data_IF_297613608185
#
_entry.id   IF_297613608185
#
_cell.length_a   1.000
_cell.length_b   1.000
_cell.length_c   1.000
_cell.angle_alpha   90.00
_cell.angle_beta   90.00
_cell.angle_gamma   90.00
#
_symmetry.space_group_name_H-M   'P 1'
#
loop_
_entity.id
_entity.type
_entity.pdbx_description
1 polymer ?
#
# COMPACT_ATOMS: atom_id res chain seq x y z
N UNK A 1 1.11 3.93 18.65
CA UNK A 1 2.23 2.65 18.04
C UNK A 1 2.69 1.41 19.15
N UNK A 2 3.01 2.07 19.85
CA UNK A 2 3.45 0.42 20.57
C UNK A 2 2.80 -0.16 21.29
N UNK A 3 1.67 -0.21 20.92
CA UNK A 3 0.80 -1.54 21.50
C UNK A 3 0.00 -2.00 20.45
N UNK A 4 0.23 -1.36 18.77
CA UNK A 4 -0.07 -2.32 17.40
C UNK A 4 0.71 -3.28 17.07
N UNK A 5 0.01 -4.53 16.41
CA UNK A 5 0.92 -5.61 15.71
C UNK A 5 1.18 -4.95 14.40
N UNK A 6 0.62 -4.28 13.67
CA UNK A 6 0.52 -3.67 12.70
C UNK A 6 0.99 -2.09 12.53
N UNK A 7 1.69 -1.80 11.54
CA UNK A 7 1.69 -0.47 11.40
C UNK A 7 1.87 -0.10 9.94
N UNK A 8 0.61 0.30 9.30
CA UNK A 8 0.70 0.95 8.16
C UNK A 8 0.73 2.73 8.21
N UNK A 9 1.50 3.25 6.85
CA UNK A 9 1.43 4.23 6.90
C UNK A 9 2.03 4.87 5.50
N UNK A 10 2.00 5.76 4.91
CA UNK A 10 3.09 6.64 3.91
C UNK A 10 4.01 7.56 4.63
N UNK A 11 4.91 7.89 3.73
CA UNK A 11 6.18 8.67 4.27
C UNK A 11 6.16 9.62 5.09
N UNK A 12 4.86 10.10 4.99
CA UNK A 12 4.41 11.48 5.96
C UNK A 12 3.97 11.17 6.74
N UNK A 13 2.68 10.39 6.88
CA UNK A 13 2.49 9.44 8.17
C UNK A 13 3.50 8.71 9.52
N UNK A 14 4.66 8.36 8.90
CA UNK A 14 5.35 8.17 9.57
C UNK A 14 6.60 9.17 9.77
N UNK A 15 7.00 10.15 8.74
CA UNK A 15 7.44 11.24 9.30
C UNK A 15 6.86 12.04 10.28
N UNK A 16 5.79 12.47 10.15
CA UNK A 16 4.82 13.38 10.96
C UNK A 16 4.11 13.00 11.68
N UNK A 17 3.82 11.76 12.23
CA UNK A 17 3.24 11.31 13.49
C UNK A 17 3.88 10.90 14.48
N UNK A 18 5.20 9.90 13.83
CA UNK A 18 5.84 9.19 14.41
C UNK A 18 7.19 9.86 14.67
N UNK A 19 7.87 10.88 14.37
CA UNK A 19 9.14 11.46 13.98
C UNK A 19 9.70 10.48 13.19
N UNK A 20 9.73 10.01 12.48
CA UNK A 20 10.78 8.42 12.03
C UNK A 20 11.24 9.53 10.42
N UNK A 21 12.36 9.73 9.93
CA UNK A 21 13.09 10.19 8.85
C UNK A 21 12.49 9.52 7.73
N UNK A 22 12.51 9.63 6.86
CA UNK A 22 12.06 8.64 5.54
C UNK A 22 12.23 9.61 4.33
N UNK A 23 12.18 9.12 3.05
CA UNK A 23 12.24 9.65 1.61
C UNK A 23 10.97 10.66 1.61
N UNK A 24 11.94 11.80 0.59
CA UNK A 24 10.49 12.73 0.19
C UNK A 24 9.32 12.53 0.08
N UNK A 25 8.49 13.32 0.32
CA UNK A 25 7.07 12.86 0.21
C UNK A 25 6.86 13.15 -1.31
N UNK A 26 6.12 12.12 -2.17
CA UNK A 26 5.55 12.56 -3.64
C UNK A 26 6.18 12.36 -4.81
N UNK A 27 7.97 12.48 -4.12
CA UNK A 27 9.04 12.93 -4.98
C UNK A 27 8.88 11.98 -5.86
N UNK A 28 9.66 12.09 -6.94
CA UNK A 28 9.63 11.29 -8.71
C UNK A 28 10.69 10.36 -8.01
N UNK A 29 10.89 9.14 -9.40
CA UNK A 29 11.61 8.05 -9.03
C UNK A 29 11.17 6.88 -8.08
N UNK A 30 9.63 6.79 -8.05
CA UNK A 30 9.87 5.66 -6.85
C UNK A 30 10.71 4.10 -6.78
N UNK A 31 10.86 3.74 -8.55
CA UNK A 31 11.62 1.96 -8.40
C UNK A 31 13.08 2.71 -7.85
N UNK A 32 13.55 4.08 -7.76
CA UNK A 32 15.21 4.28 -7.15
C UNK A 32 14.94 4.62 -5.33
N UNK A 33 14.02 5.12 -5.44
CA UNK A 33 13.26 5.43 -3.64
C UNK A 33 12.96 4.37 -3.33
N UNK A 34 13.21 3.15 -3.81
CA UNK A 34 12.44 2.04 -2.80
C UNK A 34 13.46 1.71 -1.30
N UNK A 35 14.60 1.81 -1.87
CA UNK A 35 15.76 1.41 -0.42
C UNK A 35 15.44 2.33 0.48
N UNK A 36 14.85 3.49 0.14
CA UNK A 36 14.92 4.99 0.99
C UNK A 36 13.29 4.22 2.01
N UNK A 37 12.31 3.96 1.10
CA UNK A 37 11.73 3.14 2.17
C UNK A 37 11.59 2.06 2.60
N UNK A 38 12.78 1.10 2.57
CA UNK A 38 12.92 0.06 3.37
C UNK A 38 13.87 0.50 4.47
N UNK A 39 14.29 1.94 4.61
CA UNK A 39 15.58 2.25 5.51
C UNK A 39 14.71 2.86 6.65
N UNK A 40 13.62 3.57 5.92
CA UNK A 40 12.64 4.24 6.68
C UNK A 40 11.53 3.06 7.63
N UNK A 41 11.00 2.05 7.01
CA UNK A 41 10.27 1.25 7.59
C UNK A 41 11.24 -0.05 8.78
N UNK A 42 12.66 0.04 8.60
CA UNK A 42 13.35 -0.45 9.35
C UNK A 42 13.49 -0.15 10.69
N UNK A 43 13.48 1.79 10.43
CA UNK A 43 13.79 2.64 11.95
C UNK A 43 12.28 2.64 12.67
N UNK A 44 10.96 2.43 11.50
CA UNK A 44 10.03 1.93 12.48
C UNK A 44 9.95 1.05 13.20
N UNK A 45 10.44 -0.39 12.61
CA UNK A 45 10.56 -1.41 13.13
C UNK A 45 11.66 -1.61 14.78
N UNK A 46 12.66 -0.60 14.48
CA UNK A 46 13.35 -0.38 15.39
C UNK A 46 12.80 0.45 16.89
N UNK A 47 12.05 1.24 16.63
CA UNK A 47 11.20 2.14 17.47
C UNK A 47 9.82 1.11 17.86
N UNK A 48 9.58 0.71 17.08
CA UNK A 48 8.35 -0.21 17.95
C UNK A 48 8.62 -1.73 17.65
N UNK A 49 8.97 -2.56 18.23
CA UNK A 49 9.64 -3.51 18.41
C UNK A 49 8.42 -4.76 18.51
N UNK A 50 7.20 -4.48 18.89
CA UNK A 50 6.27 -4.84 19.14
C UNK A 50 5.18 -5.40 17.91
N UNK A 51 5.83 -4.71 17.32
CA UNK A 51 4.86 -4.90 15.56
C UNK A 51 5.33 -5.99 14.89
N UNK A 52 5.19 -6.74 14.20
CA UNK A 52 5.16 -7.77 13.26
C UNK A 52 5.79 -7.28 11.41
N UNK A 53 3.92 -6.89 11.74
CA UNK A 53 3.58 -6.23 10.33
C UNK A 53 4.03 -4.66 9.70
N UNK A 54 4.66 -4.23 8.74
CA UNK A 54 4.97 -2.84 8.94
C UNK A 54 4.93 -2.72 7.03
N UNK A 55 3.76 -1.50 6.95
CA UNK A 55 3.73 -1.72 5.32
C UNK A 55 3.23 -0.08 5.05
N UNK A 56 3.90 0.10 3.63
CA UNK A 56 4.24 1.66 3.20
C UNK A 56 3.69 1.63 2.06
N UNK A 57 2.60 2.79 1.07
CA UNK A 57 2.37 2.75 0.36
C UNK A 57 2.98 3.24 -0.32
N UNK A 58 4.04 3.54 -2.04
CA UNK A 58 4.52 4.17 -2.58
C UNK A 58 3.75 4.60 -4.05
N UNK A 59 3.61 6.24 -4.09
CA UNK A 59 2.58 6.75 -4.94
C UNK A 59 3.35 7.88 -5.52
N UNK A 60 3.67 8.38 -6.91
CA UNK A 60 4.30 9.38 -7.83
C UNK A 60 3.00 10.16 -8.76
N UNK A 61 2.87 10.79 -8.63
CA UNK A 61 1.72 11.83 -9.54
C UNK A 61 2.25 12.15 -10.82
N UNK A 62 2.10 11.57 -11.83
CA UNK A 62 2.61 11.13 -13.29
C UNK A 62 1.53 12.50 -13.80
N UNK A 63 -0.06 12.50 -13.66
CA UNK A 63 -0.39 13.49 -14.24
C UNK A 63 -1.74 13.29 -12.87
N UNK A 64 -3.02 14.15 -13.87
CA UNK A 64 -4.06 14.36 -12.50
C UNK A 64 -4.66 13.38 -12.65
N UNK A 65 -4.77 12.52 -13.83
CA UNK A 65 -5.36 10.73 -14.07
C UNK A 65 -5.00 9.82 -14.05
N UNK A 66 -3.38 9.77 -13.92
CA UNK A 66 -2.48 8.90 -13.69
C UNK A 66 -1.81 8.81 -12.62
N UNK A 67 -1.10 7.67 -11.74
CA UNK A 67 -0.03 7.71 -10.84
C UNK A 67 0.28 6.42 -10.97
N UNK A 68 1.43 6.33 -10.67
CA UNK A 68 2.38 5.53 -9.81
C UNK A 68 1.59 4.87 -8.73
N UNK A 69 1.56 3.91 -8.64
CA UNK A 69 0.92 3.10 -7.31
C UNK A 69 1.98 1.90 -7.25
N UNK A 70 2.47 1.98 -5.72
CA UNK A 70 3.18 0.96 -5.45
C UNK A 70 3.15 0.36 -3.70
N UNK A 71 3.50 -0.83 -3.43
CA UNK A 71 3.59 -0.88 -1.99
C UNK A 71 4.78 -1.72 -1.59
N UNK A 72 5.53 -1.16 -0.36
CA UNK A 72 6.18 -2.23 0.53
C UNK A 72 5.33 -2.95 1.79
N UNK A 73 5.78 -3.92 2.29
CA UNK A 73 5.72 -5.24 3.11
C UNK A 73 6.84 -5.83 3.35
N UNK A 74 6.92 -4.92 5.18
CA UNK A 74 8.11 -6.20 6.23
C UNK A 74 7.29 -6.93 7.04
N UNK A 75 7.04 -8.02 6.75
CA UNK A 75 7.06 -9.29 7.85
C UNK A 75 7.86 -9.87 8.06
N UNK A 76 7.75 -10.06 9.97
CA UNK A 76 9.29 -10.22 10.18
C UNK A 76 10.51 -10.02 9.91
N UNK A 77 11.18 -10.66 9.27
CA UNK A 77 12.46 -10.38 8.24
C UNK A 77 12.24 -10.35 7.10
N UNK A 78 11.54 -10.69 5.90
CA UNK A 78 10.91 -11.15 5.04
C UNK A 78 9.96 -9.38 4.47
N UNK A 79 10.98 -9.23 2.99
CA UNK A 79 10.18 -8.05 2.36
C UNK A 79 9.60 -8.67 1.29
N UNK A 80 8.30 -8.09 0.95
CA UNK A 80 7.33 -8.05 -0.15
C UNK A 80 7.41 -6.73 -0.93
N UNK A 81 7.36 -6.83 -2.16
CA UNK A 81 7.17 -5.50 -3.18
C UNK A 81 6.09 -5.50 -4.10
N UNK A 82 5.14 -5.27 -3.64
CA UNK A 82 4.27 -4.64 -4.98
C UNK A 82 5.17 -3.31 -5.93
N UNK A 83 5.79 -3.82 -6.62
CA UNK A 83 6.64 -2.72 -7.75
C UNK A 83 5.79 -1.61 -8.27
N UNK A 84 6.19 0.38 -8.57
CA UNK A 84 4.96 0.72 -8.89
C UNK A 84 4.41 0.44 -10.41
N UNK A 85 3.28 0.54 -10.26
CA UNK A 85 2.70 0.50 -12.25
C UNK A 85 1.59 1.77 -11.85
N UNK A 86 2.06 2.34 -13.30
CA UNK A 86 0.52 3.23 -13.81
C UNK A 86 -0.48 2.44 -13.63
N UNK A 87 -1.56 3.67 -12.78
CA UNK A 87 -2.78 3.04 -12.28
C UNK A 87 -4.02 4.55 -13.49
N UNK A 88 -4.64 4.22 -13.93
CA UNK A 88 -5.90 5.51 -13.45
C UNK A 88 -5.95 6.40 -12.36
N UNK A 89 -6.48 7.31 -12.28
CA UNK A 89 -7.21 7.66 -11.07
C UNK A 89 -8.54 8.57 -11.45
N UNK A 90 -9.32 8.53 -10.85
CA UNK A 90 -10.50 9.22 -11.18
C UNK A 90 -10.53 10.39 -9.76
N UNK A 91 -10.39 9.90 -8.02
CA UNK A 91 -10.29 10.53 -7.30
C UNK A 91 -9.39 9.61 -6.66
N UNK A 92 -8.38 10.38 -5.84
CA UNK A 92 -7.54 9.81 -5.33
C UNK A 92 -7.77 9.35 -3.36
N UNK A 93 -8.73 10.00 -3.20
CA UNK A 93 -9.33 10.00 -1.85
C UNK A 93 -9.65 8.66 -1.69
N UNK A 94 -9.50 7.86 -0.40
CA UNK A 94 -9.74 6.45 -0.49
C UNK A 94 -8.68 5.00 -0.63
N UNK A 95 -7.09 5.79 -1.44
CA UNK A 95 -6.91 4.93 -2.17
C UNK A 95 -6.32 4.15 -0.99
N UNK A 96 -5.28 4.76 -0.03
CA UNK A 96 -4.56 4.56 1.64
C UNK A 96 -5.58 3.74 2.10
N UNK A 97 -6.98 4.05 2.62
CA UNK A 97 -7.63 3.40 3.39
C UNK A 97 -7.90 1.88 2.88
N UNK A 98 -8.32 1.86 1.00
CA UNK A 98 -8.65 0.30 0.27
C UNK A 98 -7.51 -0.51 0.65
N UNK A 99 -6.38 0.41 0.63
CA UNK A 99 -5.12 -0.32 0.37
C UNK A 99 -4.78 -1.21 2.10
N UNK A 100 -5.03 -0.35 3.42
CA UNK A 100 -5.54 -0.55 4.39
C UNK A 100 -6.48 -1.95 4.52
N UNK A 101 -7.56 -1.68 4.08
CA UNK A 101 -8.36 -2.57 4.06
C UNK A 101 -8.27 -4.06 2.97
N UNK A 102 -8.00 -3.79 2.06
CA UNK A 102 -7.54 -5.23 1.29
C UNK A 102 -6.13 -5.82 2.35
N UNK A 103 -4.78 -5.44 2.55
CA UNK A 103 -4.11 -5.96 3.53
C UNK A 103 -4.34 -6.43 4.65
N UNK A 104 -5.75 -5.71 5.85
CA UNK A 104 -6.14 -6.43 6.78
C UNK A 104 -7.34 -7.39 6.50
N UNK A 105 -8.06 -7.41 5.46
CA UNK A 105 -9.15 -8.35 4.91
C UNK A 105 -7.32 -9.57 4.50
N UNK A 106 -6.65 -9.86 3.88
CA UNK A 106 -5.92 -10.96 3.45
C UNK A 106 -5.59 -11.34 5.15
N UNK A 107 -4.68 -10.63 5.81
CA UNK A 107 -4.79 -11.03 7.38
C UNK A 107 -5.18 -11.69 7.88
N UNK A 108 -6.60 -11.17 8.29
CA UNK A 108 -7.78 -12.10 8.51
C UNK A 108 -8.18 -13.53 8.13
N UNK A 109 -8.10 -13.23 6.72
CA UNK A 109 -8.33 -14.44 6.03
C UNK A 109 -7.23 -15.53 5.87
N UNK A 110 -5.75 -15.23 6.76
CA UNK A 110 -4.88 -16.34 6.83
C UNK A 110 -3.92 -16.28 5.45
N UNK A 111 -4.15 -15.59 4.80
CA UNK A 111 -3.22 -15.07 3.04
C UNK A 111 -1.86 -15.02 3.64
N UNK A 112 -0.98 -15.39 2.45
CA UNK A 112 0.54 -15.77 2.53
C UNK A 112 0.63 -13.86 2.73
N UNK A 113 1.84 -13.85 3.52
CA UNK A 113 2.28 -12.27 3.14
C UNK A 113 2.23 -11.41 2.00
N UNK A 114 2.86 -12.84 0.95
CA UNK A 114 2.77 -11.77 -0.09
C UNK A 114 1.52 -11.18 -1.25
N UNK A 115 0.63 -12.07 -0.85
CA UNK A 115 -0.97 -12.21 -1.32
C UNK A 115 -1.81 -11.07 -0.65
N UNK A 116 -1.38 -11.14 0.74
CA UNK A 116 -2.16 -9.47 1.48
C UNK A 116 -1.78 -8.07 0.90
N UNK A 117 -0.37 -8.09 0.26
CA UNK A 117 0.13 -7.06 0.02
C UNK A 117 -0.44 -7.02 -1.46
N UNK A 118 -0.63 -8.01 -1.81
CA UNK A 118 -1.02 -7.54 -3.23
C UNK A 118 -2.87 -7.35 -3.28
N UNK A 119 -3.28 -8.19 -2.40
CA UNK A 119 -4.76 -7.60 -2.52
C UNK A 119 -4.84 -6.38 -1.91
N UNK A 120 -3.87 -5.69 -0.75
CA UNK A 120 -4.05 -4.25 -0.22
C UNK A 120 -3.56 -3.17 -1.63
N UNK A 121 -2.71 -3.55 -2.37
CA UNK A 121 -2.73 -3.03 -3.09
C UNK A 121 -3.87 -2.60 -4.53
N UNK A 122 -4.00 -3.80 -5.28
CA UNK A 122 -5.38 -3.97 -5.89
C UNK A 122 -6.56 -3.08 -5.37
N UNK A 123 -6.96 -3.45 -3.83
CA UNK A 123 -8.16 -2.73 -3.39
C UNK A 123 -7.97 -0.97 -3.39
N UNK A 124 -6.70 -0.64 -2.94
CA UNK A 124 -5.80 0.82 -2.89
C UNK A 124 -6.36 1.53 -4.31
N UNK A 125 -5.85 0.91 -5.23
CA UNK A 125 -5.67 0.85 -6.85
C UNK A 125 -7.36 0.87 -6.88
N UNK A 126 -8.33 0.16 -7.11
CA UNK A 126 -9.63 0.09 -7.11
C UNK A 126 -10.40 1.19 -6.49
N UNK A 127 -9.94 1.45 -5.34
CA UNK A 127 -10.51 2.50 -4.71
C UNK A 127 -10.37 4.25 -4.97
N UNK A 128 -9.09 4.17 -5.79
CA UNK A 128 -8.77 5.32 -6.66
C UNK A 128 -10.01 5.36 -8.08
N UNK A 129 -10.33 4.69 -9.05
CA UNK A 129 -11.18 4.80 -9.95
C UNK A 129 -12.90 4.63 -9.52
N UNK A 130 -13.38 5.09 -8.52
CA UNK A 130 -14.54 5.99 -7.85
C UNK A 130 -14.71 7.08 -7.47
N UNK A 131 -15.61 7.47 -7.66
CA UNK A 131 -15.85 9.04 -6.76
C UNK A 131 -15.96 9.03 -5.64
N UNK A 132 -16.15 7.67 -4.56
CA UNK A 132 -16.10 8.16 -3.42
C UNK A 132 -15.55 7.37 -2.89
N UNK A 133 -15.02 7.62 -1.27
CA UNK A 133 -14.00 7.40 -0.15
C UNK A 133 -13.44 5.91 -0.69
N UNK A 134 -14.70 5.01 -0.81
CA UNK A 134 -14.27 3.93 -0.79
C UNK A 134 -14.90 3.10 -2.15
N UNK A 135 -14.35 2.00 -2.02
CA UNK A 135 -15.25 1.01 -3.35
C UNK A 135 -15.32 -0.66 -2.47
N UNK A 136 -16.39 -1.44 -3.48
CA UNK A 136 -16.87 -2.51 -2.65
C UNK A 136 -16.14 -3.27 -3.85
N UNK A 137 -15.25 -4.25 -4.03
CA UNK A 137 -15.07 -5.26 -5.19
C UNK A 137 -16.29 -6.33 -4.33
N UNK A 138 -16.58 -6.65 -5.72
CA UNK A 138 -17.60 -7.94 -5.63
C UNK A 138 -17.15 -9.24 -5.17
N UNK A 139 -15.98 -9.33 -5.26
CA UNK A 139 -15.43 -10.63 -4.61
C UNK A 139 -13.89 -10.77 -5.01
N UNK A 140 -12.95 -11.83 -4.26
CA UNK A 140 -11.53 -11.86 -4.28
C UNK A 140 -11.17 -12.23 -5.55
N UNK A 141 -12.04 -12.58 -6.18
CA UNK A 141 -11.54 -12.76 -7.62
C UNK A 141 -11.22 -11.40 -8.90
N UNK A 142 -12.21 -10.69 -8.75
CA UNK A 142 -12.14 -9.11 -9.02
C UNK A 142 -10.92 -8.43 -8.38
N UNK A 143 -10.60 -8.46 -7.20
CA UNK A 143 -9.49 -7.95 -6.51
C UNK A 143 -8.12 -8.44 -7.04
N UNK A 144 -8.19 -10.12 -7.01
CA UNK A 144 -6.91 -10.27 -7.70
C UNK A 144 -6.65 -10.25 -9.39
N UNK A 145 -7.84 -10.17 -10.14
CA UNK A 145 -7.86 -9.70 -11.41
C UNK A 145 -7.19 -8.09 -11.69
N UNK A 146 -7.38 -7.36 -10.71
CA UNK A 146 -7.06 -6.19 -10.59
C UNK A 146 -5.65 -5.81 -10.68
N UNK A 147 -5.35 -6.90 -9.39
CA UNK A 147 -3.79 -6.78 -9.04
C UNK A 147 -3.15 -7.72 -10.48
N UNK A 148 -3.59 -8.16 -11.35
CA UNK A 148 -2.93 -9.23 -12.48
C UNK A 148 -2.64 -8.21 -13.87
N UNK A 149 -3.66 -7.32 -13.31
CA UNK A 149 -3.81 -5.98 -14.94
C UNK A 149 -5.02 -6.51 -16.02
N UNK A 150 -5.99 -7.26 -15.69
CA UNK A 150 -6.96 -7.79 -16.44
C UNK A 150 -7.92 -6.26 -15.99
N UNK A 151 -8.61 -6.19 -17.19
CA UNK A 151 -9.31 -5.12 -17.12
C UNK A 151 -10.89 -5.55 -17.47
N UNK A 152 -10.76 -7.31 -17.82
CA UNK A 152 -12.34 -7.65 -17.98
C UNK A 152 -13.09 -7.69 -16.74
N UNK A 153 -14.23 -6.98 -16.70
CA UNK A 153 -15.72 -7.34 -15.63
C UNK A 153 -16.03 -8.40 -15.83
N UNK A 154 -15.81 -9.85 -15.69
CA UNK A 154 -16.52 -10.85 -15.24
C UNK A 154 -18.15 -10.42 -15.49
N UNK A 155 -18.83 -10.58 -16.47
CA UNK A 155 -20.50 -10.40 -16.61
C UNK A 155 -20.87 -11.67 -15.85
#
# INVERSE_FOLDING_TARGET
>A
ASLADILIGNEEDFQLSLGIEGPEAGGKDLSAKIEGFKGMIERVKQAFPGAHMFATTLREVVSANEHLWGAILLYGDTWHIAQPRAIPVLDRIGGGDGFVGGLLYGVLKGFEAEKCLHFGWATGALATTVLTDYALPADEDQVMSIWAGNARVKR
#
